data_IF_095121912979
#
_entry.id   IF_095121912979
#
_cell.length_a   1.000
_cell.length_b   1.000
_cell.length_c   1.000
_cell.angle_alpha   90.00
_cell.angle_beta   90.00
_cell.angle_gamma   90.00
#
_symmetry.space_group_name_H-M   'P 1'
#
loop_
_entity.id
_entity.type
_entity.pdbx_description
1 polymer ?
#
# COMPACT_ATOMS: atom_id res chain seq x y z
N UNK A 1 -6.56 -11.36 10.12
CA UNK A 1 -5.20 -11.50 9.25
C UNK A 1 -4.97 -10.42 8.58
N UNK A 2 -3.53 -9.93 9.07
CA UNK A 2 -2.97 -8.10 8.89
C UNK A 2 -2.41 -8.61 7.43
N UNK A 3 -3.07 -7.99 6.31
CA UNK A 3 -2.02 -8.34 5.07
C UNK A 3 -1.14 -7.38 4.40
N UNK A 4 0.30 -7.79 4.57
CA UNK A 4 1.21 -7.19 5.03
C UNK A 4 1.85 -6.87 2.91
N UNK A 5 2.11 -5.52 2.97
CA UNK A 5 2.19 -4.93 1.54
C UNK A 5 4.31 -4.50 1.20
N UNK A 6 4.98 -5.42 0.17
CA UNK A 6 5.88 -4.44 0.19
C UNK A 6 5.84 -3.39 -1.38
N UNK A 7 6.35 -2.63 -0.97
CA UNK A 7 6.96 -1.26 -1.91
C UNK A 7 8.21 -1.45 -2.13
N UNK A 8 8.36 -1.72 -3.85
CA UNK A 8 10.00 -1.49 -4.29
C UNK A 8 9.42 -0.73 -5.16
N UNK A 9 11.07 0.27 -5.00
CA UNK A 9 11.44 1.51 -5.91
C UNK A 9 12.26 0.62 -6.62
N UNK A 10 12.46 0.71 -8.02
CA UNK A 10 13.26 0.32 -9.08
C UNK A 10 13.62 2.19 -10.01
N UNK A 11 15.28 2.20 -10.09
CA UNK A 11 15.02 3.21 -11.34
C UNK A 11 16.25 2.22 -12.49
N UNK A 12 16.00 3.26 -13.58
CA UNK A 12 16.51 2.56 -15.24
C UNK A 12 16.55 3.98 -15.68
N UNK A 13 17.07 4.02 -17.10
CA UNK A 13 17.24 5.10 -17.63
C UNK A 13 16.18 5.99 -18.20
N UNK A 14 15.42 5.61 -17.87
CA UNK A 14 14.00 6.61 -18.25
C UNK A 14 13.61 7.45 -17.29
N UNK A 15 13.74 7.01 -15.94
CA UNK A 15 13.40 7.64 -14.93
C UNK A 15 13.13 6.29 -13.42
N UNK A 16 12.44 7.05 -12.12
CA UNK A 16 12.08 5.87 -11.38
C UNK A 16 10.66 5.36 -11.65
N UNK A 17 10.66 4.06 -11.19
CA UNK A 17 9.42 2.83 -11.05
C UNK A 17 9.48 2.47 -9.83
N UNK A 18 8.36 2.63 -9.20
CA UNK A 18 7.38 2.21 -7.73
C UNK A 18 6.43 1.29 -8.26
N UNK A 19 6.06 0.19 -7.61
CA UNK A 19 5.58 -0.83 -7.54
C UNK A 19 5.81 -1.71 -6.48
N UNK A 20 4.37 -2.09 -6.32
CA UNK A 20 3.84 -2.82 -4.65
C UNK A 20 3.27 -4.28 -5.52
N UNK A 21 4.27 -5.42 -4.31
CA UNK A 21 4.35 -6.54 -4.38
C UNK A 21 3.63 -7.09 -2.73
N UNK A 22 3.12 -8.42 -2.44
CA UNK A 22 2.87 -9.05 -1.19
C UNK A 22 4.32 -9.11 -1.26
N UNK A 23 4.67 -8.97 0.44
CA UNK A 23 5.58 -9.18 0.91
C UNK A 23 5.52 -10.78 1.11
N UNK A 24 7.35 -11.24 0.82
CA UNK A 24 7.76 -12.59 0.71
C UNK A 24 7.32 -13.11 2.80
N UNK A 25 7.39 -14.73 2.71
CA UNK A 25 6.70 -15.29 3.92
C UNK A 25 7.64 -15.33 4.52
N UNK A 26 9.15 -15.34 4.45
CA UNK A 26 10.25 -14.56 5.19
C UNK A 26 10.95 -13.84 5.71
N UNK A 27 9.64 -12.72 5.49
CA UNK A 27 9.73 -11.26 6.24
C UNK A 27 10.27 -10.64 5.80
N UNK A 28 10.96 -9.96 6.23
CA UNK A 28 12.04 -8.85 5.67
C UNK A 28 13.40 -9.15 5.13
N UNK A 29 13.65 -10.28 5.27
CA UNK A 29 14.95 -11.54 5.10
C UNK A 29 14.49 -11.24 3.63
N UNK A 30 13.36 -11.68 2.85
CA UNK A 30 13.36 -11.77 1.28
C UNK A 30 12.79 -10.34 0.70
N UNK A 31 12.72 -9.77 1.18
CA UNK A 31 13.06 -8.06 0.20
C UNK A 31 13.70 -7.66 -1.01
N UNK A 32 15.06 -8.20 -0.48
CA UNK A 32 16.28 -8.17 -1.80
C UNK A 32 15.36 -9.25 -2.99
N UNK A 33 15.41 -10.73 -2.74
CA UNK A 33 15.37 -11.36 -3.71
C UNK A 33 13.85 -10.80 -3.96
N UNK A 34 12.97 -10.54 -3.90
CA UNK A 34 11.79 -9.76 -4.15
C UNK A 34 11.96 -8.86 -4.94
N UNK A 35 12.92 -7.57 -4.88
CA UNK A 35 13.20 -6.72 -5.30
C UNK A 35 13.52 -6.84 -6.49
N UNK A 36 14.54 -8.33 -6.65
CA UNK A 36 14.84 -8.74 -7.82
C UNK A 36 13.91 -9.55 -9.16
N UNK A 37 13.27 -9.75 -8.47
CA UNK A 37 11.82 -10.59 -8.87
C UNK A 37 11.58 -9.57 -9.69
N UNK A 38 11.01 -8.86 -9.09
CA UNK A 38 10.20 -7.49 -9.53
C UNK A 38 10.53 -6.69 -10.09
N UNK A 39 11.97 -6.47 -10.52
CA UNK A 39 12.42 -5.57 -11.44
C UNK A 39 12.52 -6.72 -12.82
N UNK A 40 13.27 -7.46 -12.55
CA UNK A 40 12.77 -8.77 -14.03
C UNK A 40 11.50 -8.78 -14.41
N UNK A 41 10.59 -8.98 -13.69
CA UNK A 41 8.90 -8.96 -14.18
C UNK A 41 8.86 -7.77 -14.63
N UNK A 42 8.94 -6.47 -14.36
CA UNK A 42 9.03 -5.18 -14.53
C UNK A 42 9.31 -4.81 -15.90
N UNK A 43 10.61 -5.12 -16.61
CA UNK A 43 12.00 -5.15 -17.63
C UNK A 43 11.10 -5.79 -18.45
N UNK A 44 10.40 -7.35 -18.13
CA UNK A 44 9.62 -7.69 -18.92
C UNK A 44 8.35 -7.48 -19.51
N UNK A 45 7.89 -6.76 -18.65
CA UNK A 45 6.66 -5.81 -19.69
C UNK A 45 6.52 -4.72 -20.57
N UNK A 46 8.52 -4.60 -20.79
CA UNK A 46 9.19 -3.69 -22.19
C UNK A 46 9.51 -4.74 -23.49
N UNK A 47 9.38 -4.00 -24.00
CA UNK A 47 9.98 -4.36 -25.61
C UNK A 47 11.35 -4.46 -25.30
N UNK A 48 12.07 -3.30 -25.24
CA UNK A 48 13.76 -3.02 -24.74
C UNK A 48 13.98 -4.16 -23.81
N UNK A 49 13.17 -4.51 -22.52
CA UNK A 49 13.85 -5.48 -21.63
C UNK A 49 14.79 -4.30 -20.78
N UNK A 50 14.44 -3.10 -20.58
CA UNK A 50 15.69 -1.91 -19.78
C UNK A 50 16.14 -2.88 -18.41
N UNK A 51 17.46 -2.86 -18.31
CA UNK A 51 17.86 -3.37 -16.86
C UNK A 51 17.39 -2.29 -15.70
N UNK A 52 16.79 -2.73 -14.91
CA UNK A 52 16.41 -1.97 -13.60
C UNK A 52 17.04 -2.24 -12.68
N UNK A 53 17.95 -1.18 -11.52
CA UNK A 53 18.69 -1.57 -10.48
C UNK A 53 17.42 -1.43 -9.64
N UNK A 54 17.44 -2.27 -8.49
CA UNK A 54 16.36 -2.26 -7.26
C UNK A 54 17.14 -0.87 -6.34
N UNK A 55 16.15 0.02 -6.13
CA UNK A 55 16.70 1.69 -5.51
C UNK A 55 16.36 1.48 -3.73
N UNK A 56 15.46 0.55 -2.89
CA UNK A 56 14.61 0.18 -2.06
C UNK A 56 13.96 -0.49 -1.68
N UNK A 57 13.24 -1.11 -1.07
CA UNK A 57 12.23 -2.24 -1.21
C UNK A 57 11.86 -2.07 0.87
N UNK A 58 10.55 -1.71 0.90
CA UNK A 58 10.09 -1.63 2.29
C UNK A 58 8.75 -2.63 2.33
N UNK A 59 8.73 -3.61 3.78
CA UNK A 59 7.63 -3.61 3.71
C UNK A 59 6.68 -3.02 4.53
N UNK A 60 5.08 -3.16 4.91
CA UNK A 60 4.28 -1.88 5.46
C UNK A 60 3.01 -2.49 5.42
N UNK A 61 2.17 -2.48 6.31
CA UNK A 61 0.78 -3.26 6.75
C UNK A 61 -0.42 -2.36 5.74
N UNK A 62 -1.05 -3.33 4.95
CA UNK A 62 -2.48 -2.75 4.51
C UNK A 62 -3.72 -2.76 5.86
N UNK A 63 -4.40 -1.93 5.73
CA UNK A 63 -5.28 -1.64 7.53
C UNK A 63 -6.38 -2.22 6.86
N UNK A 64 -6.95 -3.74 7.33
CA UNK A 64 -8.03 -4.05 6.94
C UNK A 64 -8.72 -4.81 8.07
N UNK A 65 -10.04 -4.16 8.20
CA UNK A 65 -10.82 -4.65 9.22
C UNK A 65 -11.01 -6.24 9.05
N UNK A 66 -12.00 -6.77 10.62
CA UNK A 66 -11.75 -8.32 10.12
C UNK A 66 -12.68 -8.73 9.49
N UNK A 67 -13.75 -8.39 8.76
CA UNK A 67 -14.48 -8.51 7.82
C UNK A 67 -14.01 -7.74 6.43
N UNK A 68 -12.99 -7.19 6.16
CA UNK A 68 -12.79 -6.66 4.98
C UNK A 68 -13.61 -5.26 4.88
N UNK A 69 -14.85 -5.13 5.18
CA UNK A 69 -15.47 -3.37 5.11
C UNK A 69 -14.68 -2.52 5.88
N UNK A 70 -15.19 -1.49 5.42
CA UNK A 70 -14.65 -0.01 5.48
C UNK A 70 -15.03 -0.22 6.74
N UNK A 71 -14.60 0.52 7.64
CA UNK A 71 -14.79 1.59 8.88
C UNK A 71 -14.63 2.70 8.56
N UNK A 72 -15.84 3.92 8.49
CA UNK A 72 -15.95 5.12 8.08
C UNK A 72 -17.09 5.36 9.10
N UNK A 73 -16.65 6.21 10.33
CA UNK A 73 -17.26 6.10 11.52
C UNK A 73 -17.13 6.71 12.93
N UNK A 74 -17.92 6.94 13.91
CA UNK A 74 -17.68 7.11 15.60
C UNK A 74 -17.46 5.62 16.01
N UNK A 75 -16.52 5.43 16.82
CA UNK A 75 -16.45 4.44 17.72
C UNK A 75 -17.62 3.91 18.70
N UNK A 76 -17.92 2.85 18.74
CA UNK A 76 -19.06 2.85 19.57
C UNK A 76 -18.75 2.65 21.06
N UNK A 77 -18.67 2.85 21.97
CA UNK A 77 -17.87 3.28 23.30
C UNK A 77 -17.37 3.48 23.94
N UNK A 78 -16.33 4.96 22.69
CA UNK A 78 -15.14 5.73 22.80
C UNK A 78 -15.70 7.09 22.32
N UNK A 79 -15.90 7.92 23.47
CA UNK A 79 -16.75 9.38 23.09
C UNK A 79 -15.75 10.41 22.13
N UNK A 80 -15.70 10.96 21.24
CA UNK A 80 -14.89 11.79 20.00
C UNK A 80 -14.52 11.08 19.31
N UNK A 81 -14.33 9.87 19.21
CA UNK A 81 -13.64 9.14 18.02
C UNK A 81 -14.15 8.71 16.85
N UNK A 82 -13.29 9.46 16.31
CA UNK A 82 -14.12 9.13 14.83
C UNK A 82 -12.76 8.22 14.38
N UNK A 83 -13.40 6.90 13.13
CA UNK A 83 -12.12 6.42 12.62
C UNK A 83 -12.49 6.23 11.16
N UNK A 84 -11.39 5.75 10.38
CA UNK A 84 -11.72 5.75 9.28
C UNK A 84 -10.74 4.68 8.48
N UNK A 85 -11.44 3.30 8.43
CA UNK A 85 -9.93 2.09 8.15
C UNK A 85 -10.66 1.85 6.74
N UNK A 86 -9.85 1.41 5.73
CA UNK A 86 -10.57 1.51 4.38
C UNK A 86 -9.44 1.01 3.43
N UNK A 87 -9.48 -0.23 2.33
CA UNK A 87 -9.04 -0.38 1.32
C UNK A 87 -9.76 -0.26 -0.14
N UNK A 88 -8.67 0.08 -1.26
CA UNK A 88 -7.56 1.21 -1.46
C UNK A 88 -8.29 2.45 -0.42
N UNK A 89 -7.08 2.60 0.35
CA UNK A 89 -7.36 4.08 0.91
C UNK A 89 -6.33 4.97 0.53
N UNK A 90 -5.45 5.17 -0.35
CA UNK A 90 -4.71 6.17 -0.80
C UNK A 90 -5.27 6.75 -1.62
N UNK A 91 -6.33 6.01 -2.46
CA UNK A 91 -6.70 6.36 -3.93
C UNK A 91 -8.13 7.61 -3.02
N UNK A 92 -8.18 6.27 -2.54
CA UNK A 92 -10.10 7.00 -1.68
C UNK A 92 -9.78 8.69 -0.62
N UNK A 93 -8.49 8.27 -0.40
CA UNK A 93 -8.27 9.59 0.97
C UNK A 93 -8.92 10.85 0.59
N UNK A 94 -8.81 11.47 -0.43
CA UNK A 94 -9.71 12.91 -0.28
C UNK A 94 -11.01 12.64 -0.21
N UNK A 95 -11.61 11.88 -0.32
CA UNK A 95 -12.73 11.47 -0.30
C UNK A 95 -13.14 10.94 1.04
N UNK A 96 -13.19 10.22 1.17
CA UNK A 96 -12.85 9.36 2.85
C UNK A 96 -12.89 10.35 3.80
N UNK A 97 -11.99 11.46 3.35
CA UNK A 97 -11.56 12.64 4.46
C UNK A 97 -12.72 13.76 4.22
N UNK A 98 -12.99 13.87 2.91
CA UNK A 98 -14.37 14.83 2.73
C UNK A 98 -15.70 14.33 3.72
N UNK A 99 -15.63 12.79 3.62
CA UNK A 99 -16.91 12.62 4.24
C UNK A 99 -17.27 12.52 5.57
N UNK A 100 -15.51 12.02 6.04
CA UNK A 100 -15.40 12.26 7.83
C UNK A 100 -15.42 13.20 8.34
N UNK A 101 -14.94 14.55 7.47
CA UNK A 101 -15.58 15.97 7.90
C UNK A 101 -16.36 16.46 7.84
N UNK A 102 -17.49 15.78 7.17
CA UNK A 102 -18.97 16.44 6.69
C UNK A 102 -19.66 15.57 8.06
N UNK A 103 -19.15 14.50 8.54
CA UNK A 103 -20.25 13.43 9.33
C UNK A 103 -19.67 14.34 11.02
N UNK A 104 -18.50 14.36 11.19
CA UNK A 104 -17.69 15.14 11.84
C UNK A 104 -18.64 16.56 12.56
N UNK A 105 -18.42 17.52 11.74
CA UNK A 105 -18.90 18.42 11.82
C UNK A 105 -20.82 18.20 11.93
N UNK A 106 -21.22 17.72 12.18
CA UNK A 106 -22.86 17.20 12.07
C UNK A 106 -23.15 16.39 13.54
N UNK A 107 -22.10 15.68 14.26
CA UNK A 107 -21.95 15.43 15.49
C UNK A 107 -22.26 16.65 16.39
#
# INVERSE_FOLDING_TARGET
MSMKNSALRVVGPSGTLLSAADPPDEGDGGLAALAERTATAISALFVERPTLTPLSTKSALRPMTSDGVPLNGFLPGVAGVYAVVAHPGVILAPWLGRLAAKTIMKA
#
